data_IF_496832838801
#
_entry.id   IF_496832838801
#
_cell.length_a   1.000
_cell.length_b   1.000
_cell.length_c   1.000
_cell.angle_alpha   90.00
_cell.angle_beta   90.00
_cell.angle_gamma   90.00
#
_symmetry.space_group_name_H-M   'P 1'
#
loop_
_entity.id
_entity.type
_entity.pdbx_description
1 polymer ?
#
# COMPACT_ATOMS: atom_id res chain seq x y z
N UNK A 1 -29.11 -2.56 -0.01
CA UNK A 1 -29.58 -1.81 1.56
C UNK A 1 -28.94 -2.16 2.56
N UNK A 2 -28.29 -3.26 2.66
CA UNK A 2 -27.42 -3.66 3.86
C UNK A 2 -25.81 -3.35 3.78
N UNK A 3 -25.21 -3.38 2.26
CA UNK A 3 -24.11 -2.75 2.02
C UNK A 3 -24.36 -1.25 2.05
N UNK A 4 -24.78 -0.46 2.59
CA UNK A 4 -24.49 1.54 2.58
C UNK A 4 -24.73 1.13 4.19
N UNK A 5 -25.89 0.86 4.71
CA UNK A 5 -25.52 0.83 5.94
C UNK A 5 -24.33 0.22 6.81
N UNK A 6 -23.44 -0.91 6.22
CA UNK A 6 -22.37 -1.29 6.73
C UNK A 6 -21.15 -0.66 6.25
N UNK A 7 -21.40 0.40 5.55
CA UNK A 7 -20.42 1.10 4.75
C UNK A 7 -20.37 2.35 5.92
N UNK A 8 -21.71 2.92 6.41
CA UNK A 8 -21.58 3.96 7.36
C UNK A 8 -20.99 3.34 9.05
N UNK A 9 -21.30 2.18 8.98
CA UNK A 9 -20.51 1.68 10.50
C UNK A 9 -19.21 2.07 10.22
N UNK A 10 -18.36 1.88 9.35
CA UNK A 10 -16.68 1.97 9.26
C UNK A 10 -16.01 3.02 9.16
N UNK A 11 -17.07 4.17 8.77
CA UNK A 11 -16.36 5.70 8.20
C UNK A 11 -15.20 5.84 8.80
N UNK A 12 -15.33 6.44 10.27
CA UNK A 12 -14.21 6.61 11.16
C UNK A 12 -13.10 5.75 11.25
N UNK A 13 -13.77 4.67 11.11
CA UNK A 13 -11.91 3.25 11.33
C UNK A 13 -11.58 2.90 10.10
N UNK A 14 -12.23 2.87 8.88
CA UNK A 14 -11.72 3.32 7.78
C UNK A 14 -10.88 5.00 7.53
N UNK A 15 -11.48 5.67 7.59
CA UNK A 15 -10.33 7.49 7.93
C UNK A 15 -9.26 6.99 8.79
N UNK A 16 -9.23 6.69 9.68
CA UNK A 16 -8.16 6.54 10.57
C UNK A 16 -7.28 5.42 9.93
N UNK A 17 -7.47 4.43 9.90
CA UNK A 17 -6.87 3.13 8.55
C UNK A 17 -6.07 4.05 7.85
N UNK A 18 -6.50 4.73 7.06
CA UNK A 18 -6.83 5.01 5.72
C UNK A 18 -5.23 6.27 5.87
N UNK A 19 -5.53 7.20 6.78
CA UNK A 19 -4.53 8.37 7.37
C UNK A 19 -3.63 7.63 7.46
N UNK A 20 -3.56 6.35 8.46
CA UNK A 20 -2.38 5.57 9.07
C UNK A 20 -1.68 4.89 8.18
N UNK A 21 -2.23 4.46 6.90
CA UNK A 21 -1.30 3.76 5.88
C UNK A 21 -0.99 4.89 4.76
N UNK A 22 -1.21 5.96 4.46
CA UNK A 22 -0.97 7.00 4.06
C UNK A 22 0.40 7.64 4.67
N UNK A 23 0.32 7.59 5.61
CA UNK A 23 1.49 8.49 6.69
C UNK A 23 2.55 7.45 6.18
N UNK A 24 2.26 6.14 6.69
CA UNK A 24 3.46 4.62 6.60
C UNK A 24 3.81 4.68 4.99
N UNK A 25 2.86 4.97 3.90
CA UNK A 25 3.60 5.11 2.57
C UNK A 25 4.58 6.59 2.34
N UNK A 26 4.48 7.24 2.97
CA UNK A 26 4.75 8.28 2.94
C UNK A 26 5.70 8.89 3.80
N UNK A 27 6.74 7.74 4.39
CA UNK A 27 7.45 7.56 5.43
C UNK A 27 9.04 7.64 4.22
N UNK A 28 9.88 8.71 4.68
CA UNK A 28 10.83 9.18 3.70
C UNK A 28 11.86 8.44 3.05
N UNK A 29 12.03 7.23 4.44
CA UNK A 29 13.30 6.14 4.19
C UNK A 29 12.69 5.17 2.29
N UNK A 30 11.47 5.05 2.34
CA UNK A 30 11.04 4.38 1.01
C UNK A 30 11.87 5.28 -0.15
N UNK A 31 12.17 6.36 -0.11
CA UNK A 31 12.30 7.58 -1.50
C UNK A 31 13.75 7.48 -1.33
N UNK A 32 14.39 7.74 0.31
CA UNK A 32 15.96 8.39 0.35
C UNK A 32 16.35 7.32 -0.02
N UNK A 33 16.18 6.09 0.63
CA UNK A 33 17.25 4.70 1.25
C UNK A 33 16.99 3.44 0.20
N UNK A 34 15.40 3.35 -0.16
CA UNK A 34 15.16 2.53 -0.84
C UNK A 34 14.83 2.47 -2.26
N UNK A 35 15.13 3.42 -2.77
CA UNK A 35 15.19 4.18 -4.50
C UNK A 35 13.77 4.11 -4.77
N UNK A 36 12.70 4.07 -4.37
CA UNK A 36 11.10 4.38 -4.60
C UNK A 36 11.13 6.01 -5.24
N UNK A 37 10.80 5.99 -6.35
CA UNK A 37 10.53 7.10 -7.08
C UNK A 37 9.76 8.59 -6.15
N UNK A 38 10.42 9.66 -6.34
CA UNK A 38 9.83 10.54 -5.29
C UNK A 38 8.65 11.01 -6.26
N UNK A 39 7.83 10.60 -6.79
CA UNK A 39 6.80 10.89 -7.90
C UNK A 39 4.96 10.57 -7.26
N UNK A 40 4.25 11.43 -7.75
CA UNK A 40 2.74 11.40 -7.88
C UNK A 40 2.46 9.76 -8.00
N UNK A 41 3.32 9.20 -9.33
CA UNK A 41 2.92 7.41 -9.16
C UNK A 41 3.37 6.71 -8.42
N UNK A 42 4.90 6.70 -8.44
CA UNK A 42 5.51 6.11 -6.99
C UNK A 42 5.34 6.47 -5.25
N UNK A 43 4.87 7.55 -5.03
CA UNK A 43 3.96 7.88 -4.05
C UNK A 43 2.87 6.93 -4.20
N UNK A 44 1.57 6.95 -5.16
CA UNK A 44 0.73 6.03 -5.46
C UNK A 44 0.58 4.32 -5.24
N UNK A 45 2.19 4.16 -5.65
CA UNK A 45 2.50 2.74 -5.64
C UNK A 45 2.89 1.93 -4.53
N UNK A 46 3.02 3.33 -3.41
CA UNK A 46 3.65 2.73 -1.59
C UNK A 46 2.01 2.52 -1.37
N UNK A 47 1.08 3.78 -1.46
CA UNK A 47 -0.27 3.63 -0.73
C UNK A 47 -0.66 2.58 -1.21
N UNK A 48 -0.72 1.58 -2.37
CA UNK A 48 -1.32 0.64 -2.85
C UNK A 48 -0.76 -0.57 -2.32
N UNK A 49 0.80 -0.65 -2.12
CA UNK A 49 1.54 -1.41 -1.64
C UNK A 49 0.98 -1.88 -0.09
N UNK A 50 0.95 -0.57 0.54
CA UNK A 50 0.36 -0.38 1.76
C UNK A 50 -1.22 -0.65 2.42
N UNK A 51 -1.72 -0.59 1.06
CA UNK A 51 -3.51 -0.71 1.53
C UNK A 51 -3.65 -2.22 1.29
N UNK A 52 -3.36 -3.19 -0.05
CA UNK A 52 -2.80 -4.50 0.05
C UNK A 52 -2.28 -5.32 1.19
N UNK A 53 -1.98 -4.56 1.80
CA UNK A 53 -1.27 -5.42 3.24
C UNK A 53 -2.30 -5.47 4.02
N UNK A 54 -2.84 -3.90 4.56
CA UNK A 54 -4.29 -4.16 5.46
C UNK A 54 -5.13 -5.24 4.99
N UNK A 55 -5.36 -4.79 3.68
CA UNK A 55 -6.57 -5.99 2.72
C UNK A 55 -6.75 -7.07 3.15
N UNK A 56 -5.20 -6.99 3.08
CA UNK A 56 -4.43 -8.74 3.25
C UNK A 56 -5.21 -9.08 4.77
N UNK A 57 -4.67 -8.83 5.81
CA UNK A 57 -4.97 -8.79 6.83
C UNK A 57 -6.73 -8.98 7.12
N UNK A 58 -7.20 -8.31 6.91
CA UNK A 58 -8.92 -8.03 7.11
C UNK A 58 -9.46 -9.09 5.83
N UNK A 59 -8.64 -9.36 5.30
CA UNK A 59 -9.25 -10.95 4.20
C UNK A 59 -9.72 -12.16 4.98
N UNK A 60 -8.11 -12.20 6.24
CA UNK A 60 -8.45 -13.28 6.88
C UNK A 60 -9.72 -13.24 8.17
N UNK A 61 -10.47 -12.71 8.19
CA UNK A 61 -11.66 -12.19 8.93
C UNK A 61 -12.83 -11.59 8.13
N UNK A 62 -13.46 -12.13 6.48
CA UNK A 62 -13.74 -11.38 5.95
C UNK A 62 -15.45 -11.39 6.46
N UNK A 63 -15.99 -11.87 6.80
CA UNK A 63 -17.28 -11.73 7.29
C UNK A 63 -17.63 -10.82 8.31
N UNK A 64 -16.48 -10.19 9.14
CA UNK A 64 -16.55 -9.07 10.04
C UNK A 64 -15.94 -7.52 9.80
N UNK A 65 -15.21 -7.98 8.15
CA UNK A 65 -13.81 -6.55 8.14
C UNK A 65 -14.63 -6.34 6.39
N UNK A 66 -15.10 -7.09 5.61
CA UNK A 66 -15.77 -6.56 4.28
C UNK A 66 -16.21 -5.62 3.96
N UNK A 67 -16.99 -4.72 4.72
CA UNK A 67 -17.46 -3.00 4.62
C UNK A 67 -16.34 -2.19 4.89
N UNK A 68 -15.35 -2.74 5.93
CA UNK A 68 -14.44 -1.69 6.36
C UNK A 68 -13.24 -1.78 5.12
N UNK A 69 -13.02 -2.90 4.43
CA UNK A 69 -12.45 -3.20 3.61
C UNK A 69 -12.57 -2.15 2.07
N UNK A 70 -14.08 -2.72 2.15
CA UNK A 70 -14.71 -1.62 1.02
C UNK A 70 -14.51 -0.03 1.50
N UNK A 71 -14.66 0.05 2.55
CA UNK A 71 -14.73 1.50 3.07
C UNK A 71 -12.99 2.37 2.95
N UNK A 72 -12.30 1.54 2.82
CA UNK A 72 -10.71 1.63 2.46
C UNK A 72 -10.57 2.17 1.14
N UNK A 73 -10.61 1.04 0.39
CA UNK A 73 -10.90 0.95 -0.92
C UNK A 73 -11.83 2.38 -1.50
N UNK A 74 -12.68 2.89 -0.81
CA UNK A 74 -13.28 3.77 -1.52
C UNK A 74 -12.94 5.42 -1.27
N UNK A 75 -12.18 5.38 0.34
CA UNK A 75 -11.43 6.01 0.73
C UNK A 75 -9.92 6.57 -0.42
N UNK A 76 -9.42 5.07 -0.81
CA UNK A 76 -8.03 5.61 -1.45
C UNK A 76 -8.57 5.72 -3.25
N UNK A 77 -9.62 5.66 -3.73
CA UNK A 77 -10.12 5.80 -4.45
C UNK A 77 -10.55 7.55 -4.95
N UNK A 78 -11.33 7.90 -3.52
CA UNK A 78 -10.72 8.92 -3.42
C UNK A 78 -10.60 10.07 -3.47
N UNK A 79 -9.37 9.77 -2.67
CA UNK A 79 -8.21 10.54 -2.76
C UNK A 79 -7.52 10.33 -3.97
N UNK A 80 -7.33 9.66 -5.09
CA UNK A 80 -6.71 9.66 -5.72
C UNK A 80 -7.31 10.21 -7.04
N UNK A 81 -8.74 10.52 -7.19
CA UNK A 81 -9.83 11.37 -8.31
C UNK A 81 -9.54 12.74 -7.69
N UNK A 82 -9.30 12.86 -6.31
CA UNK A 82 -8.73 14.73 -5.54
C UNK A 82 -7.52 15.42 -6.36
N UNK A 83 -6.72 13.99 -5.76
CA UNK A 83 -5.29 14.57 -6.30
C UNK A 83 -5.04 14.42 -7.76
N UNK A 84 -5.77 13.99 -8.76
CA UNK A 84 -5.67 14.18 -10.30
C UNK A 84 -6.16 15.16 -10.77
N UNK A 85 -7.40 15.75 -10.09
CA UNK A 85 -8.26 16.86 -10.32
C UNK A 85 -7.11 18.45 -9.74
N UNK A 86 -6.74 18.43 -8.64
CA UNK A 86 -5.64 18.99 -7.74
C UNK A 86 -4.03 18.78 -8.78
N UNK A 87 -4.06 18.01 -9.60
CA UNK A 87 -3.05 18.23 -10.36
C UNK A 87 -3.48 18.78 -11.69
N UNK A 88 -4.26 19.44 -12.00
CA UNK A 88 -4.99 20.11 -13.10
C UNK A 88 -5.67 18.85 -14.03
N UNK A 89 -5.44 17.67 -13.79
CA UNK A 89 -6.25 16.63 -15.16
C UNK A 89 -7.86 17.27 -14.95
N UNK A 90 -8.17 17.07 -16.48
CA UNK A 90 -9.45 17.62 -16.71
C UNK A 90 -10.20 16.09 -16.71
N UNK A 91 -11.75 16.14 -16.38
CA UNK A 91 -12.82 15.23 -16.49
C UNK A 91 -12.55 13.81 -16.76
N UNK A 92 -12.02 13.91 -18.08
CA UNK A 92 -11.94 12.85 -19.42
C UNK A 92 -10.65 12.37 -19.05
N UNK A 93 -9.91 12.84 -18.68
CA UNK A 93 -8.32 12.33 -18.52
C UNK A 93 -8.67 11.95 -16.50
N UNK A 94 -9.14 11.85 -16.09
CA UNK A 94 -9.58 11.71 -14.48
C UNK A 94 -10.15 10.18 -14.34
N UNK A 95 -11.11 10.08 -15.25
CA UNK A 95 -11.84 8.42 -15.66
C UNK A 95 -10.58 7.52 -15.87
N UNK A 96 -10.27 8.33 -16.99
CA UNK A 96 -9.22 7.47 -17.46
C UNK A 96 -8.21 6.52 -17.04
N UNK A 97 -7.58 7.77 -16.16
CA UNK A 97 -6.06 7.33 -14.92
C UNK A 97 -6.98 6.91 -14.11
N UNK A 98 -7.98 6.91 -13.46
CA UNK A 98 -8.59 5.82 -12.44
C UNK A 98 -8.65 4.57 -12.64
N UNK A 99 -9.47 4.32 -14.08
CA UNK A 99 -9.70 3.48 -14.63
C UNK A 99 -8.30 2.37 -14.39
N UNK A 100 -7.11 2.90 -14.90
CA UNK A 100 -5.97 2.44 -15.33
C UNK A 100 -5.10 1.80 -13.84
N UNK A 101 -5.13 2.95 -12.89
CA UNK A 101 -5.02 2.77 -11.54
C UNK A 101 -6.03 1.77 -10.36
N UNK A 102 -6.59 1.46 -11.33
CA UNK A 102 -8.00 0.24 -10.39
C UNK A 102 -7.07 -1.28 -10.99
N UNK A 103 -7.12 -1.15 -12.53
CA UNK A 103 -6.22 -2.33 -13.31
C UNK A 103 -5.14 -2.73 -12.54
N UNK A 104 -4.11 -1.55 -12.28
CA UNK A 104 -3.30 -1.68 -11.78
C UNK A 104 -3.42 -2.38 -10.20
N UNK A 105 -4.20 -1.84 -9.39
CA UNK A 105 -4.04 -1.88 -8.25
C UNK A 105 -4.47 -3.81 -8.44
N UNK A 106 -5.88 -4.06 -8.89
CA UNK A 106 -5.63 -5.28 -8.95
C UNK A 106 -4.88 -6.63 -8.72
N UNK A 107 -4.14 -6.31 -10.36
CA UNK A 107 -2.96 -6.65 -10.92
C UNK A 107 -1.28 -7.12 -10.29
N UNK A 108 -1.91 -5.90 -9.37
CA UNK A 108 -0.52 -5.96 -8.17
C UNK A 108 -0.77 -6.62 -6.91
N UNK A 109 -2.17 -6.19 -6.70
CA UNK A 109 -2.41 -7.25 -5.29
C UNK A 109 -1.91 -8.77 -5.28
N UNK A 110 -2.88 -9.12 -6.84
CA UNK A 110 -2.49 -10.60 -6.98
C UNK A 110 -0.50 -10.85 -7.39
N UNK A 111 -0.10 -10.23 -7.48
CA UNK A 111 0.91 -10.38 -7.61
C UNK A 111 2.06 -10.39 -6.74
N UNK A 112 1.53 -9.26 -5.72
CA UNK A 112 2.06 -9.52 -4.25
C UNK A 112 1.75 -10.81 -3.84
N UNK A 113 0.00 -10.74 -3.19
CA UNK A 113 -0.14 -12.22 -3.24
C UNK A 113 0.29 -13.61 -3.45
N UNK A 114 0.64 -13.74 -4.42
CA UNK A 114 1.85 -14.69 -4.69
C UNK A 114 3.58 -14.64 -4.37
N UNK A 115 3.83 -13.20 -4.64
CA UNK A 115 5.16 -13.26 -4.50
C UNK A 115 5.26 -13.26 -2.58
N UNK A 116 4.30 -13.14 -1.85
CA UNK A 116 4.26 -12.98 -0.58
C UNK A 116 4.95 -14.49 -0.16
N UNK A 117 4.13 -15.84 -0.73
CA UNK A 117 4.69 -16.76 -0.38
C UNK A 117 5.69 -17.86 -0.89
N UNK A 118 6.30 -17.06 -1.87
CA UNK A 118 7.19 -17.71 -2.95
C UNK A 118 8.94 -17.00 -1.75
N UNK A 119 9.84 -17.87 -2.51
CA UNK A 119 11.02 -17.46 -2.21
C UNK A 119 11.83 -16.05 -2.08
N UNK A 120 11.41 -15.24 -3.04
CA UNK A 120 11.12 -13.64 -3.17
C UNK A 120 11.22 -13.75 -4.63
N UNK A 121 11.83 -14.32 -4.90
CA UNK A 121 11.73 -14.04 -7.04
C UNK A 121 10.53 -13.43 -7.11
N UNK A 122 9.24 -14.02 -7.19
CA UNK A 122 8.12 -13.71 -7.78
C UNK A 122 7.57 -12.41 -7.33
N UNK A 123 8.08 -11.97 -5.93
CA UNK A 123 8.04 -10.46 -5.06
C UNK A 123 8.51 -9.77 -5.69
N UNK A 124 10.24 -10.35 -5.70
CA UNK A 124 10.79 -8.85 -6.45
C UNK A 124 10.69 -8.59 -7.87
N UNK A 125 10.50 -9.81 -8.68
CA UNK A 125 9.94 -9.06 -9.79
C UNK A 125 8.74 -8.46 -10.27
N UNK A 126 7.51 -8.73 -9.18
CA UNK A 126 6.41 -7.58 -8.97
C UNK A 126 6.67 -6.24 -8.66
N UNK A 127 7.46 -6.18 -7.56
CA UNK A 127 8.75 -4.82 -7.15
C UNK A 127 8.67 -4.00 -8.22
N UNK A 128 9.85 -5.07 -9.21
CA UNK A 128 10.76 -4.22 -9.94
C UNK A 128 9.56 -3.40 -11.04
N UNK A 129 8.53 -4.50 -11.53
CA UNK A 129 7.89 -4.20 -13.26
C UNK A 129 6.79 -3.01 -12.27
N UNK A 130 6.19 -2.91 -11.13
CA UNK A 130 5.05 -1.98 -10.59
C UNK A 130 5.66 -0.87 -9.79
N UNK A 131 6.45 -1.37 -8.82
CA UNK A 131 7.30 0.07 -7.57
C UNK A 131 8.22 0.42 -8.47
N UNK A 132 9.26 -0.15 -9.10
CA UNK A 132 10.41 0.35 -9.51
C UNK A 132 10.62 0.68 -11.57
N UNK A 133 8.94 1.18 -11.70
CA UNK A 133 9.30 0.11 -13.15
C UNK A 133 10.14 1.78 -14.37
N UNK A 134 10.22 2.96 -13.47
CA UNK A 134 10.67 3.89 -14.28
C UNK A 134 12.32 4.33 -13.68
N UNK A 135 12.56 3.34 -13.12
CA UNK A 135 14.23 3.19 -12.70
C UNK A 135 14.74 1.54 -12.32
N UNK A 136 16.08 1.92 -12.25
CA UNK A 136 17.18 0.84 -12.23
C UNK A 136 17.81 0.72 -10.89
N UNK A 137 16.75 0.30 -9.80
CA UNK A 137 16.89 0.16 -8.22
C UNK A 137 18.29 -0.61 -8.14
N UNK A 138 18.88 -0.47 -7.03
CA UNK A 138 19.87 -1.62 -6.59
C UNK A 138 19.22 -2.88 -6.45
N UNK A 139 20.29 -3.62 -6.47
CA UNK A 139 19.34 -5.34 -6.22
C UNK A 139 19.19 -5.30 -4.50
N UNK A 140 20.17 -4.41 -3.66
CA UNK A 140 19.50 -4.40 -2.39
C UNK A 140 18.08 -3.73 -1.85
N UNK A 141 17.88 -2.78 -2.64
CA UNK A 141 16.55 -2.20 -2.56
C UNK A 141 15.23 -3.23 -2.56
N UNK A 142 15.56 -3.87 -3.77
CA UNK A 142 14.39 -5.37 -4.07
C UNK A 142 14.69 -5.92 -2.86
N UNK A 143 15.39 -6.25 -2.57
CA UNK A 143 16.09 -7.36 -1.40
C UNK A 143 15.59 -6.48 -0.01
N UNK A 144 15.15 -5.34 0.49
CA UNK A 144 14.94 -4.71 1.39
C UNK A 144 13.18 -4.60 1.78
N UNK A 145 12.80 -4.17 0.06
CA UNK A 145 11.45 -4.21 0.07
C UNK A 145 10.44 -5.39 0.57
N UNK A 146 11.42 -6.59 -0.24
CA UNK A 146 10.86 -7.72 -0.11
C UNK A 146 10.67 -8.26 1.89
N UNK A 147 11.89 -7.69 2.03
CA UNK A 147 11.97 -7.87 4.05
C UNK A 147 11.25 -7.13 3.80
N UNK A 148 10.67 -6.41 3.91
CA UNK A 148 9.90 -5.02 4.14
C UNK A 148 8.41 -5.74 4.18
N UNK A 149 8.35 -5.99 2.43
CA UNK A 149 7.15 -7.19 2.70
C UNK A 149 6.54 -7.60 3.50
N UNK A 150 7.20 -8.84 3.64
CA UNK A 150 7.45 -9.87 4.33
C UNK A 150 7.39 -9.85 5.67
N UNK A 151 7.79 -9.11 6.54
CA UNK A 151 8.13 -8.40 7.96
C UNK A 151 7.07 -7.65 8.07
N UNK A 152 6.35 -7.00 7.60
CA UNK A 152 4.77 -6.11 7.84
C UNK A 152 3.39 -7.05 7.79
N UNK A 153 3.34 -8.36 6.66
CA UNK A 153 2.40 -9.27 6.77
C UNK A 153 2.59 -9.95 7.98
N UNK A 154 3.46 -10.73 8.33
CA UNK A 154 3.76 -11.00 9.32
C UNK A 154 3.35 -10.21 10.77
N UNK A 155 4.20 -9.22 10.57
CA UNK A 155 3.51 -8.02 12.60
C UNK A 155 1.93 -8.06 12.27
N UNK A 156 1.24 -7.91 10.65
CA UNK A 156 -0.14 -7.13 10.66
C UNK A 156 -0.85 -8.52 11.08
N UNK A 157 -0.48 -9.48 10.49
CA UNK A 157 -1.14 -11.35 10.83
C UNK A 157 -1.67 -11.36 12.50
N UNK A 158 -0.45 -11.15 13.29
CA UNK A 158 -0.95 -10.81 14.54
C UNK A 158 -1.80 -9.35 15.03
N UNK A 159 -2.18 -8.51 14.20
CA UNK A 159 -3.07 -7.47 15.22
C UNK A 159 -4.39 -8.11 15.12
N UNK A 160 -4.81 -8.10 16.37
CA UNK A 160 -6.17 -8.07 16.03
C UNK A 160 -7.06 -7.35 15.96
N UNK A 161 -8.04 -8.29 15.22
CA UNK A 161 -8.89 -7.76 14.19
C UNK A 161 -9.97 -6.15 15.09
N UNK A 162 -10.30 -6.28 16.65
CA UNK A 162 -11.36 -5.74 17.02
C UNK A 162 -10.62 -4.61 17.43
N UNK A 163 -8.94 -4.40 17.34
CA UNK A 163 -8.11 -3.33 17.25
C UNK A 163 -8.33 -2.34 16.22
N UNK A 164 -8.06 -3.03 14.46
CA UNK A 164 -8.06 -2.93 13.11
C UNK A 164 -9.47 -2.37 12.73
N UNK A 165 -10.96 -2.51 13.68
CA UNK A 165 -12.08 -2.63 13.97
C UNK A 165 -12.51 -1.33 14.04
N UNK A 166 -11.90 -0.59 15.40
CA UNK A 166 -11.55 0.47 16.01
C UNK A 166 -11.00 1.74 14.77
N UNK A 167 -9.66 1.15 14.17
CA UNK A 167 -9.00 1.99 13.36
C UNK A 167 -7.85 1.88 13.93
N UNK A 168 -7.22 1.25 14.56
CA UNK A 168 -6.27 1.23 14.93
C UNK A 168 -5.28 -0.05 14.44
N UNK A 169 -4.38 0.50 13.72
CA UNK A 169 -3.35 0.02 13.29
C UNK A 169 -1.82 0.68 13.12
N UNK A 170 -0.38 -0.60 13.82
CA UNK A 170 0.88 -0.22 13.67
C UNK A 170 1.52 -1.07 12.55
N UNK A 171 2.15 -0.49 11.62
CA UNK A 171 3.46 -0.82 10.67
C UNK A 171 4.29 -0.99 11.06
N UNK A 172 4.79 -2.01 11.86
CA UNK A 172 5.91 -2.51 12.26
C UNK A 172 7.46 -1.34 11.44
N UNK A 173 8.13 -0.85 12.19
CA UNK A 173 9.58 -0.73 11.89
C UNK A 173 10.22 -1.29 10.91
N UNK A 174 10.85 -0.68 10.09
CA UNK A 174 11.48 -1.17 8.73
C UNK A 174 12.73 -1.95 9.95
N UNK A 175 13.26 -3.48 8.87
CA UNK A 175 13.65 -4.33 9.69
C UNK A 175 15.11 -4.19 9.43
N UNK A 176 15.88 -2.55 9.27
CA UNK A 176 16.69 -2.26 8.14
C UNK A 176 17.31 -1.19 8.98
N UNK A 177 18.69 -1.15 9.67
CA UNK A 177 19.67 -0.18 10.25
C UNK A 177 20.09 0.48 9.44
N UNK A 178 19.90 1.63 8.50
CA UNK A 178 21.25 2.20 7.73
C UNK A 178 21.89 2.65 8.43
N UNK A 179 23.14 2.11 8.29
CA UNK A 179 24.56 2.37 9.29
C UNK A 179 25.03 3.37 8.10
N UNK A 180 25.50 4.78 8.62
CA UNK A 180 25.56 5.78 8.07
C UNK A 180 26.91 5.94 7.78
N UNK A 181 27.26 5.09 7.06
CA UNK A 181 28.83 5.18 6.30
C UNK A 181 28.39 5.50 4.88
N UNK A 182 28.05 6.48 4.97
CA UNK A 182 28.96 7.45 3.33
C UNK A 182 30.21 7.04 3.67
N UNK A 183 30.72 6.16 2.72
CA UNK A 183 32.23 6.27 2.43
C UNK A 183 32.08 6.93 1.15
N UNK A 184 32.50 8.08 1.34
CA UNK A 184 33.24 8.85 0.49
C UNK A 184 34.83 7.83 0.30
N UNK A 185 34.61 7.33 -1.56
CA UNK A 185 35.86 7.01 -1.72
C UNK A 185 35.78 7.80 -3.49
#
# INVERSE_FOLDING_TARGET
MLDIFRKFKFHDAADQLYRRLVRQARDPVFYLHLGVPDTPDGRFDMIILHAFLVIRRLKAEHERTVGLAQAIFDLMFADMDQNLREMGVGDLGVSKRIKGMAEAFYGRTAAYEEGLTDDGTLLGRALQRNLYRTTAPARSHIEWMIGYMRHQSTALAKVPIDSILKGEIKFAHMPITFDGTCNES
#
